data_IF_095557075547
#
_entry.id   IF_095557075547
#
_cell.length_a   1.000
_cell.length_b   1.000
_cell.length_c   1.000
_cell.angle_alpha   90.00
_cell.angle_beta   90.00
_cell.angle_gamma   90.00
#
_symmetry.space_group_name_H-M   'P 1'
#
loop_
_entity.id
_entity.type
_entity.pdbx_description
1 polymer ?
#
# COMPACT_ATOMS: atom_id res chain seq x y z
N UNK A 1 -20.01 26.37 -41.00
CA UNK A 1 -20.67 26.34 -39.45
C UNK A 1 -21.21 25.10 -38.67
N UNK A 2 -20.52 24.24 -38.68
CA UNK A 2 -19.41 24.24 -37.45
C UNK A 2 -19.06 24.27 -36.32
N UNK A 3 -19.98 23.48 -35.28
CA UNK A 3 -19.07 22.65 -34.49
C UNK A 3 -20.14 21.90 -34.05
N UNK A 4 -20.24 20.69 -33.99
CA UNK A 4 -20.68 19.71 -33.07
C UNK A 4 -19.95 18.26 -33.07
N UNK A 5 -19.12 17.98 -33.78
CA UNK A 5 -18.37 16.83 -33.69
C UNK A 5 -17.14 16.56 -32.85
N UNK A 6 -16.65 16.41 -32.00
CA UNK A 6 -15.82 15.24 -31.72
C UNK A 6 -15.82 15.96 -29.85
N UNK A 7 -15.99 14.70 -29.28
CA UNK A 7 -15.68 14.44 -27.77
C UNK A 7 -16.18 13.08 -28.00
N UNK A 8 -14.67 12.64 -28.55
CA UNK A 8 -14.24 10.76 -28.68
C UNK A 8 -13.77 10.64 -27.26
N UNK A 9 -14.63 9.43 -27.02
CA UNK A 9 -14.41 8.71 -25.83
C UNK A 9 -12.73 8.77 -25.69
N UNK A 10 -12.42 8.98 -24.85
CA UNK A 10 -11.04 9.01 -24.22
C UNK A 10 -10.80 7.75 -23.03
N UNK A 11 -11.22 6.92 -23.96
CA UNK A 11 -10.93 5.25 -23.09
C UNK A 11 -9.51 5.43 -22.48
N UNK A 12 -8.96 5.63 -21.55
CA UNK A 12 -7.78 5.48 -20.86
C UNK A 12 -7.39 4.19 -21.32
N UNK A 13 -6.71 4.01 -22.51
CA UNK A 13 -6.21 2.37 -22.49
C UNK A 13 -5.46 2.01 -21.54
N UNK A 14 -6.29 1.40 -20.48
CA UNK A 14 -5.87 0.38 -19.17
C UNK A 14 -4.36 -0.74 -20.22
N UNK A 15 -3.65 -0.14 -19.74
CA UNK A 15 -2.42 -1.74 -20.46
C UNK A 15 -2.43 -2.92 -19.97
N UNK A 16 -2.79 -3.48 -21.40
CA UNK A 16 -3.57 -5.00 -21.66
C UNK A 16 -2.85 -5.84 -20.49
N UNK A 17 -4.44 -5.68 -18.99
CA UNK A 17 -4.18 -6.50 -17.91
C UNK A 17 -3.47 -7.90 -18.04
N UNK A 18 -2.24 -8.36 -17.55
CA UNK A 18 -1.86 -9.12 -17.09
C UNK A 18 -1.94 -9.59 -16.42
N UNK A 19 -3.53 -10.57 -16.61
CA UNK A 19 -4.11 -11.76 -15.52
C UNK A 19 -3.25 -12.41 -15.28
N UNK A 20 -2.28 -12.42 -14.29
CA UNK A 20 -1.58 -13.37 -13.71
C UNK A 20 -2.63 -14.71 -13.36
N UNK A 21 -2.50 -15.58 -14.26
CA UNK A 21 -2.81 -17.29 -13.86
C UNK A 21 -2.62 -17.46 -12.47
N UNK A 22 -1.72 -17.05 -11.68
CA UNK A 22 -0.82 -17.75 -10.52
C UNK A 22 -1.42 -17.95 -9.75
N UNK A 23 -1.30 -18.49 -8.58
CA UNK A 23 -1.44 -18.58 -7.46
C UNK A 23 -1.22 -17.98 -6.69
N UNK A 24 -1.97 -17.18 -5.54
CA UNK A 24 -1.65 -16.26 -4.89
C UNK A 24 -0.14 -16.46 -4.24
N UNK A 25 0.04 -15.39 -3.82
CA UNK A 25 1.53 -15.08 -3.25
C UNK A 25 0.95 -15.82 -1.56
N UNK A 26 1.86 -16.62 -0.92
CA UNK A 26 2.28 -16.76 -0.16
C UNK A 26 2.19 -15.49 1.38
N UNK A 27 2.53 -14.23 1.08
CA UNK A 27 2.70 -13.34 0.81
C UNK A 27 2.55 -11.84 0.59
N UNK A 28 1.86 -10.86 0.53
CA UNK A 28 1.90 -9.64 -0.20
C UNK A 28 3.67 -9.42 -0.23
N UNK A 29 4.69 -9.29 -1.21
CA UNK A 29 5.59 -9.12 -1.27
C UNK A 29 5.93 -7.60 -1.10
N UNK A 30 7.50 -7.34 0.16
CA UNK A 30 7.64 -6.41 0.89
C UNK A 30 8.74 -5.85 0.03
N UNK A 31 9.53 -6.62 -0.57
CA UNK A 31 10.93 -6.35 -1.47
C UNK A 31 10.93 -7.00 -3.35
N UNK A 32 11.45 -6.22 -3.51
CA UNK A 32 12.48 -6.88 -4.75
C UNK A 32 13.00 -8.19 -5.13
N UNK A 33 13.37 -8.66 -4.01
CA UNK A 33 13.70 -10.10 -3.87
C UNK A 33 12.47 -11.05 -3.92
N UNK A 34 11.50 -10.61 -3.17
CA UNK A 34 10.29 -11.44 -2.76
C UNK A 34 9.76 -11.46 -4.03
N UNK A 35 9.53 -10.51 -4.83
CA UNK A 35 9.26 -10.30 -6.57
C UNK A 35 9.76 -11.31 -7.31
N UNK A 36 11.22 -11.19 -7.45
CA UNK A 36 11.58 -11.98 -7.95
C UNK A 36 11.30 -13.49 -8.01
N UNK A 37 11.60 -14.03 -6.84
CA UNK A 37 11.05 -15.43 -5.67
C UNK A 37 9.44 -15.35 -6.50
N UNK A 38 8.45 -14.83 -6.99
CA UNK A 38 7.48 -14.66 -7.31
C UNK A 38 7.22 -14.48 -8.69
N UNK A 39 8.34 -15.12 -9.32
CA UNK A 39 8.38 -14.43 -11.06
C UNK A 39 7.94 -13.14 -11.32
N UNK A 40 7.72 -11.37 -10.81
CA UNK A 40 6.68 -10.42 -10.84
C UNK A 40 8.35 -9.44 -11.14
N UNK A 41 7.98 -8.64 -12.64
CA UNK A 41 8.44 -8.06 -12.90
C UNK A 41 8.59 -6.63 -12.54
N UNK A 42 7.24 -6.26 -11.64
CA UNK A 42 6.04 -4.98 -11.05
C UNK A 42 4.94 -5.75 -10.92
N UNK A 43 4.66 -4.61 -9.14
CA UNK A 43 3.34 -5.08 -9.04
C UNK A 43 1.98 -4.26 -9.97
N UNK A 44 1.15 -4.36 -10.18
CA UNK A 44 0.04 -3.74 -10.48
C UNK A 44 -0.37 -2.82 -9.17
N UNK A 45 -0.26 -2.87 -7.66
CA UNK A 45 -0.74 -2.02 -7.25
C UNK A 45 0.28 -2.66 -6.06
N UNK A 46 0.45 -1.19 -5.31
CA UNK A 46 1.18 -1.18 -3.98
C UNK A 46 0.33 -0.53 -2.65
N UNK A 47 0.63 -1.29 -1.96
CA UNK A 47 -0.24 -0.47 -0.66
C UNK A 47 0.85 0.00 0.16
N UNK A 48 0.66 1.02 0.39
CA UNK A 48 1.34 1.91 1.61
C UNK A 48 0.68 1.61 2.74
N UNK A 49 1.03 1.63 4.09
CA UNK A 49 0.83 1.20 5.63
C UNK A 49 1.28 2.13 6.38
N UNK A 50 0.65 2.43 7.38
CA UNK A 50 1.44 3.22 8.72
C UNK A 50 1.66 2.30 9.71
N UNK A 51 0.51 1.02 9.53
CA UNK A 51 1.28 -0.28 10.42
C UNK A 51 2.15 -1.13 9.62
N UNK A 52 2.68 -2.26 10.73
CA UNK A 52 3.16 -3.28 10.63
C UNK A 52 2.58 -4.27 9.40
N UNK A 53 3.13 -4.65 8.81
CA UNK A 53 1.95 -5.75 7.26
C UNK A 53 1.86 -6.67 8.39
N UNK A 54 0.97 -7.10 8.86
CA UNK A 54 0.48 -8.67 9.43
C UNK A 54 -0.72 -9.35 8.69
N UNK A 55 -0.76 -10.43 8.07
CA UNK A 55 -0.93 -10.82 6.71
C UNK A 55 -2.53 -11.56 7.34
N UNK A 56 -3.51 -10.74 8.17
CA UNK A 56 -4.42 -11.31 8.97
C UNK A 56 -5.94 -11.04 8.91
N UNK A 57 -6.79 -10.87 8.66
CA UNK A 57 -8.15 -10.70 9.09
C UNK A 57 -8.58 -9.39 9.57
N UNK A 58 -7.84 -9.54 10.51
CA UNK A 58 -7.83 -8.47 11.59
C UNK A 58 -7.58 -7.05 11.01
N UNK A 59 -6.60 -7.00 9.96
CA UNK A 59 -6.05 -5.90 9.49
C UNK A 59 -6.15 -5.52 8.13
N UNK A 60 -6.71 -4.42 8.14
CA UNK A 60 -7.80 -4.13 6.71
C UNK A 60 -7.25 -3.60 5.60
N UNK A 61 -5.96 -3.09 5.85
CA UNK A 61 -4.86 -3.76 4.48
C UNK A 61 -4.96 -5.13 3.67
N UNK A 62 -4.79 -5.83 4.71
CA UNK A 62 -3.99 -7.45 4.68
C UNK A 62 -5.97 -8.29 3.99
N UNK A 63 -6.45 -7.53 4.20
CA UNK A 63 -7.54 -7.73 3.46
C UNK A 63 -8.04 -7.26 2.22
N UNK A 64 -7.87 -5.59 2.13
CA UNK A 64 -8.14 -5.35 0.24
C UNK A 64 -6.62 -5.82 -0.24
N UNK A 65 -5.53 -5.91 0.31
CA UNK A 65 -4.05 -6.59 -0.56
C UNK A 65 -4.89 -7.95 -1.21
N UNK A 66 -5.49 -9.52 -0.31
CA UNK A 66 -5.92 -10.05 -0.71
C UNK A 66 -7.06 -10.63 -1.70
N UNK A 67 -7.78 -9.04 -1.09
CA UNK A 67 -9.46 -8.97 -2.06
C UNK A 67 -8.66 -8.84 -3.48
N UNK A 68 -7.91 -7.87 -3.93
CA UNK A 68 -7.47 -7.40 -5.31
C UNK A 68 -6.52 -8.56 -5.77
N UNK A 69 -5.63 -9.29 -5.05
CA UNK A 69 -4.55 -10.80 -5.01
C UNK A 69 -6.04 -11.90 -6.25
N UNK A 70 -7.02 -12.22 -5.45
CA UNK A 70 -8.29 -12.23 -5.58
C UNK A 70 -9.19 -11.81 -7.01
N UNK A 71 -8.79 -10.86 -7.74
CA UNK A 71 -9.34 -10.18 -8.84
C UNK A 71 -8.12 -10.34 -9.48
N UNK A 72 -6.99 -11.24 -9.62
CA UNK A 72 -6.11 -11.37 -10.41
C UNK A 72 -4.78 -10.47 -10.78
N UNK A 73 -5.08 -9.11 -9.54
CA UNK A 73 -3.85 -8.30 -9.56
C UNK A 73 -2.05 -8.77 -8.98
N UNK A 74 -1.19 -8.42 -9.46
CA UNK A 74 -0.21 -8.65 -8.15
C UNK A 74 -0.04 -7.50 -7.58
N UNK A 75 0.12 -7.47 -5.88
CA UNK A 75 -0.33 -6.80 -4.69
C UNK A 75 0.92 -6.87 -4.04
N UNK A 76 1.65 -5.70 -3.70
CA UNK A 76 2.71 -5.42 -3.41
C UNK A 76 2.25 -4.60 -1.99
N UNK A 77 3.01 -4.87 -0.91
CA UNK A 77 2.84 -3.74 0.39
C UNK A 77 4.64 -2.82 0.70
N UNK A 78 4.11 -2.02 1.22
CA UNK A 78 5.11 -1.09 1.86
C UNK A 78 4.80 -0.87 3.12
N UNK A 79 5.52 -1.40 4.10
CA UNK A 79 4.85 -1.41 5.77
C UNK A 79 5.71 -0.33 6.34
N UNK A 80 5.19 0.88 7.22
CA UNK A 80 5.95 1.82 7.73
C UNK A 80 6.79 2.28 7.21
N UNK A 81 6.73 2.80 6.00
CA UNK A 81 8.51 3.39 5.24
C UNK A 81 8.65 4.42 6.05
N UNK A 82 10.19 5.01 6.28
CA UNK A 82 10.64 5.83 6.62
C UNK A 82 10.48 7.17 5.96
N UNK A 83 9.27 8.04 6.32
CA UNK A 83 8.54 9.14 5.57
C UNK A 83 9.43 10.71 5.77
N UNK A 84 10.84 10.90 6.42
CA UNK A 84 11.88 11.36 6.05
C UNK A 84 12.70 11.48 4.99
N UNK A 85 12.41 10.71 3.67
CA UNK A 85 12.93 10.27 2.46
C UNK A 85 11.90 9.60 1.75
N UNK A 86 12.04 10.11 0.40
CA UNK A 86 11.51 9.19 -0.65
C UNK A 86 11.72 7.91 -0.89
N UNK A 87 13.23 7.86 -0.44
CA UNK A 87 13.52 5.85 -0.89
C UNK A 87 12.90 4.70 -0.38
N UNK A 88 12.42 4.54 0.81
CA UNK A 88 11.74 3.65 1.00
C UNK A 88 10.41 3.63 0.28
N UNK A 89 9.63 4.52 0.14
CA UNK A 89 8.64 4.13 -0.86
C UNK A 89 9.16 3.95 -2.37
N UNK A 90 10.08 3.46 -2.71
CA UNK A 90 10.49 3.35 -4.01
C UNK A 90 10.39 1.78 -3.71
N UNK A 91 10.46 0.66 -2.81
CA UNK A 91 11.32 -0.10 -2.35
C UNK A 91 10.76 -1.69 -3.40
N UNK A 92 9.70 -1.42 -3.53
CA UNK A 92 9.04 -2.22 -4.73
C UNK A 92 9.01 -1.81 -6.27
N UNK A 93 9.31 -0.03 -6.58
CA UNK A 93 8.98 0.51 -7.73
C UNK A 93 8.21 0.99 -8.11
N UNK A 94 8.06 1.55 -9.60
CA UNK A 94 6.45 1.95 -9.62
C UNK A 94 5.83 1.58 -10.42
N UNK A 95 4.23 0.61 -9.69
CA UNK A 95 3.00 -0.19 -9.88
C UNK A 95 2.64 0.31 -11.36
N UNK A 96 2.01 -0.60 -11.68
CA UNK A 96 1.01 -0.50 -13.42
C UNK A 96 0.07 0.26 -13.20
N UNK A 97 -0.40 -0.18 -12.26
CA UNK A 97 -2.02 1.02 -12.25
C UNK A 97 -1.45 2.46 -10.74
N UNK A 98 -1.77 1.64 -9.50
CA UNK A 98 -1.67 2.95 -8.99
C UNK A 98 -0.68 2.68 -7.10
N UNK A 99 -0.49 3.75 -6.32
CA UNK A 99 0.20 3.00 -5.25
C UNK A 99 -1.86 3.29 -4.80
N UNK A 100 -1.78 2.26 -3.36
CA UNK A 100 -3.19 2.80 -2.37
C UNK A 100 -2.45 3.00 -1.43
N UNK A 101 -2.96 4.05 -0.34
CA UNK A 101 -2.00 5.00 0.65
C UNK A 101 -2.98 4.86 2.08
N UNK A 102 -2.68 4.14 2.78
CA UNK A 102 -3.77 3.74 3.95
C UNK A 102 -2.89 4.38 5.92
N UNK A 103 -3.60 4.75 6.63
CA UNK A 103 -2.93 4.99 8.06
C UNK A 103 -2.60 3.65 8.70
N UNK A 104 -3.20 2.64 8.50
CA UNK A 104 -3.41 1.22 9.63
C UNK A 104 -4.57 0.72 9.70
N UNK A 105 -4.64 -0.01 10.83
CA UNK A 105 -5.71 0.10 11.39
C UNK A 105 -6.35 0.79 12.38
N UNK A 106 -5.96 1.83 13.20
CA UNK A 106 -5.70 2.78 13.88
C UNK A 106 -4.92 4.30 13.02
N UNK A 107 -5.68 5.04 13.53
CA UNK A 107 -5.52 6.47 13.22
C UNK A 107 -3.88 6.68 14.04
N UNK A 108 -3.11 7.21 13.50
CA UNK A 108 -1.40 7.24 13.59
C UNK A 108 -1.76 8.40 14.69
N UNK A 109 -2.12 9.10 15.30
CA UNK A 109 -2.37 10.57 16.24
C UNK A 109 -3.19 9.82 17.44
N UNK A 110 -4.47 8.93 17.35
CA UNK A 110 -5.05 8.12 17.90
C UNK A 110 -4.04 7.20 18.38
N UNK A 111 -3.26 6.48 17.51
CA UNK A 111 -1.99 5.55 18.47
C UNK A 111 -0.63 5.76 19.24
N UNK A 112 -0.58 7.39 18.83
CA UNK A 112 0.93 8.25 18.94
C UNK A 112 0.18 8.54 20.52
N UNK A 113 -1.00 8.99 20.60
CA UNK A 113 -1.58 10.31 22.21
C UNK A 113 -2.58 9.86 22.78
N UNK A 114 -2.80 9.80 23.70
CA UNK A 114 -3.89 9.77 24.80
C UNK A 114 -4.66 10.85 24.20
N UNK A 115 -6.33 10.53 24.82
CA UNK A 115 -7.04 11.54 24.72
C UNK A 115 -6.55 12.90 25.20
N UNK A 116 -5.92 13.07 26.33
CA UNK A 116 -5.79 14.19 27.16
C UNK A 116 -3.66 14.83 26.12
N UNK A 117 -3.98 14.14 24.97
CA UNK A 117 -2.63 14.40 24.09
C UNK A 117 -1.33 14.44 24.77
N UNK A 118 -1.18 13.10 25.47
CA UNK A 118 0.28 12.47 26.44
C UNK A 118 0.49 11.51 25.17
N UNK A 119 2.10 11.55 25.04
CA UNK A 119 2.21 10.52 24.27
C UNK A 119 2.79 9.38 24.59
N UNK A 120 2.10 8.16 23.84
CA UNK A 120 2.45 7.02 24.11
C UNK A 120 3.73 6.30 23.68
N UNK A 121 4.48 5.39 24.63
CA UNK A 121 5.80 5.01 24.90
C UNK A 121 5.84 3.70 23.88
N UNK A 122 4.23 2.94 23.71
CA UNK A 122 4.47 1.96 22.97
C UNK A 122 3.55 2.27 21.31
N UNK A 123 3.36 1.08 20.54
CA UNK A 123 2.51 1.00 19.16
C UNK A 123 2.43 -0.24 18.63
N UNK A 124 1.09 -0.33 19.25
CA UNK A 124 0.63 -1.86 19.12
C UNK A 124 0.77 -2.45 17.92
N UNK A 125 0.64 -1.72 17.00
CA UNK A 125 1.03 -2.04 15.35
C UNK A 125 2.44 -1.64 14.83
N UNK A 126 3.45 -1.51 15.76
CA UNK A 126 4.54 -1.70 15.03
C UNK A 126 5.21 -2.75 15.41
N UNK A 127 6.09 -3.50 14.86
CA UNK A 127 6.95 -4.48 15.30
C UNK A 127 7.49 -3.94 16.52
N UNK A 128 8.00 -5.56 17.68
CA UNK A 128 7.80 -5.33 18.77
C UNK A 128 7.84 -3.80 19.79
N UNK A 129 6.67 -3.29 19.40
CA UNK A 129 6.01 -2.16 19.96
C UNK A 129 6.58 -1.00 20.32
N UNK A 130 7.33 -0.63 18.89
CA UNK A 130 8.57 0.52 18.93
C UNK A 130 7.35 1.27 18.65
N UNK A 131 7.81 2.93 19.61
CA UNK A 131 7.17 4.02 19.15
C UNK A 131 7.83 4.75 17.93
N UNK A 132 6.92 5.67 17.42
CA UNK A 132 7.68 6.45 16.37
C UNK A 132 8.15 6.06 15.54
N UNK A 133 7.78 4.95 14.54
CA UNK A 133 8.21 4.06 13.11
C UNK A 133 6.87 4.82 11.87
N UNK A 134 5.87 5.78 12.62
CA UNK A 134 5.22 6.47 11.68
C UNK A 134 4.89 7.68 12.05
N UNK A 135 4.82 8.41 11.09
CA UNK A 135 4.20 10.06 11.21
C UNK A 135 2.64 10.03 11.65
N UNK A 136 2.29 10.93 12.40
CA UNK A 136 1.18 11.63 12.70
C UNK A 136 0.36 12.03 11.23
N UNK A 137 -1.12 11.42 11.18
CA UNK A 137 -1.74 11.66 10.40
C UNK A 137 -1.10 11.19 8.79
N UNK A 138 -0.38 9.68 9.03
CA UNK A 138 -0.19 9.19 7.84
C UNK A 138 -0.68 9.29 6.23
N UNK A 139 -1.53 9.31 6.07
CA UNK A 139 -2.62 9.39 4.58
C UNK A 139 -2.30 10.71 4.07
N UNK A 140 -2.14 11.86 5.19
CA UNK A 140 -1.24 13.01 4.90
C UNK A 140 -0.20 12.94 4.48
N UNK A 141 0.90 12.22 4.88
CA UNK A 141 2.45 12.39 4.92
C UNK A 141 2.89 11.61 3.73
N UNK A 142 2.12 10.81 3.17
CA UNK A 142 2.77 9.75 2.51
C UNK A 142 1.55 9.96 0.96
N UNK A 143 1.31 10.99 0.71
CA UNK A 143 0.43 11.38 -0.32
C UNK A 143 1.32 12.49 -0.79
#
# INVERSE_FOLDING_TARGET
MDTLAHAANTSIALPALRMHSGKAAPFLPMSRAEMTALGWDACDIVLITGDAYVDHPSFGMAIIGRLLEAQGFRVGIIAQPDWQSAEPFKALGKPTLFFGVTGGNLDSMVNRYTSDRRLRHDDAYTAGGEGGKRPDRCTIVYT
#
